data_IF_524552287120
#
_entry.id   IF_524552287120
#
_cell.length_a   1.000
_cell.length_b   1.000
_cell.length_c   1.000
_cell.angle_alpha   90.00
_cell.angle_beta   90.00
_cell.angle_gamma   90.00
#
_symmetry.space_group_name_H-M   'P 1'
#
loop_
_entity.id
_entity.type
_entity.pdbx_description
1 polymer ?
#
# COMPACT_ATOMS: atom_id res chain seq x y z
N UNK A 1 7.72 -19.80 -4.57
CA UNK A 1 7.97 -18.55 -5.18
C UNK A 1 6.63 -17.99 -5.92
N UNK A 2 6.34 -16.89 -5.49
CA UNK A 2 5.24 -16.18 -6.15
C UNK A 2 6.40 -15.70 -7.59
N UNK A 3 5.83 -16.15 -9.00
CA UNK A 3 6.20 -15.36 -9.96
C UNK A 3 5.25 -14.46 -10.31
N UNK A 4 5.70 -13.46 -10.37
CA UNK A 4 4.46 -12.26 -10.38
C UNK A 4 5.19 -10.99 -11.92
N UNK A 5 4.14 -10.93 -12.58
CA UNK A 5 4.30 -10.09 -13.73
C UNK A 5 4.76 -8.92 -13.42
N UNK A 6 5.56 -8.53 -13.96
CA UNK A 6 6.06 -7.00 -13.14
C UNK A 6 5.32 -5.86 -13.89
N UNK A 7 5.00 -4.53 -13.53
CA UNK A 7 4.87 -3.42 -14.05
C UNK A 7 4.87 -2.42 -13.63
N UNK A 8 4.29 -0.98 -14.05
CA UNK A 8 5.09 0.24 -13.50
C UNK A 8 3.76 1.14 -13.05
N UNK A 9 3.40 0.97 -11.32
CA UNK A 9 2.49 1.18 -10.81
C UNK A 9 1.66 2.87 -11.33
N UNK A 10 2.54 3.30 -11.50
CA UNK A 10 2.51 4.81 -12.23
C UNK A 10 1.74 4.75 -13.14
N UNK A 11 2.56 4.31 -14.17
CA UNK A 11 1.94 4.84 -15.49
C UNK A 11 0.81 3.35 -15.40
N UNK A 12 0.62 2.28 -15.07
CA UNK A 12 -0.83 2.08 -14.72
C UNK A 12 -1.84 3.10 -14.31
N UNK A 13 -1.63 3.95 -13.60
CA UNK A 13 -2.79 4.69 -12.42
C UNK A 13 -2.67 5.99 -13.64
N UNK A 14 -1.89 5.97 -14.85
CA UNK A 14 -1.59 7.49 -15.34
C UNK A 14 -3.03 7.01 -16.43
N UNK A 15 -2.21 5.59 -17.19
CA UNK A 15 -2.98 5.27 -18.34
C UNK A 15 -4.51 5.00 -17.84
N UNK A 16 -4.89 4.36 -16.31
CA UNK A 16 -6.35 4.71 -16.06
C UNK A 16 -7.00 5.85 -16.37
N UNK A 17 -6.30 6.76 -15.75
CA UNK A 17 -6.24 8.16 -15.79
C UNK A 17 -7.36 8.60 -17.32
N UNK A 18 -6.10 8.37 -18.63
CA UNK A 18 -6.35 8.57 -19.37
C UNK A 18 -7.53 7.99 -20.64
N UNK A 19 -7.95 6.38 -19.82
CA UNK A 19 -9.03 5.89 -20.33
C UNK A 19 -10.37 6.18 -19.57
N UNK A 20 -10.24 6.32 -18.24
CA UNK A 20 -11.64 6.86 -18.01
C UNK A 20 -12.33 8.65 -18.41
N UNK A 21 -11.25 9.44 -18.39
CA UNK A 21 -11.70 10.83 -19.07
C UNK A 21 -12.80 10.91 -20.31
N UNK A 22 -12.27 10.18 -21.47
CA UNK A 22 -13.34 10.31 -22.40
C UNK A 22 -14.65 9.03 -22.14
N UNK A 23 -14.87 8.31 -21.16
CA UNK A 23 -15.99 7.61 -20.54
C UNK A 23 -17.23 8.93 -19.96
N UNK A 24 -16.44 10.20 -19.01
CA UNK A 24 -17.53 11.16 -18.81
C UNK A 24 -16.58 11.40 -17.51
N UNK A 25 -15.62 11.00 -16.69
CA UNK A 25 -15.19 10.87 -15.82
C UNK A 25 -14.44 12.51 -15.60
N UNK A 26 -14.82 13.22 -14.79
CA UNK A 26 -14.15 14.78 -14.19
C UNK A 26 -13.07 14.05 -13.10
N UNK A 27 -11.94 14.57 -13.34
CA UNK A 27 -10.79 14.30 -12.29
C UNK A 27 -10.28 15.60 -12.05
N UNK A 28 -10.28 15.55 -10.24
CA UNK A 28 -9.53 16.58 -10.02
C UNK A 28 -8.14 16.50 -9.24
N UNK A 29 -7.49 16.71 -9.66
CA UNK A 29 -5.98 17.19 -8.85
C UNK A 29 -6.28 18.20 -7.86
N UNK A 30 -5.30 18.09 -6.81
CA UNK A 30 -5.06 19.10 -6.18
C UNK A 30 -6.11 19.45 -5.50
N UNK A 31 -7.00 18.57 -4.54
CA UNK A 31 -8.37 18.96 -4.60
C UNK A 31 -8.72 17.88 -3.16
N UNK A 32 -8.12 18.12 -2.04
CA UNK A 32 -8.62 17.16 -1.35
C UNK A 32 -9.98 17.94 -0.34
N UNK A 33 -10.25 16.43 -0.14
CA UNK A 33 -11.63 16.78 0.40
C UNK A 33 -11.32 17.10 1.93
N UNK A 34 -11.81 17.63 2.34
CA UNK A 34 -11.91 18.35 4.08
C UNK A 34 -12.62 17.90 4.77
N UNK A 35 -14.00 17.73 4.31
CA UNK A 35 -15.27 17.43 5.14
C UNK A 35 -16.29 16.20 4.18
N UNK A 36 -17.13 15.27 4.82
CA UNK A 36 -17.63 14.65 4.58
C UNK A 36 -19.12 14.81 5.43
N UNK A 37 -20.27 15.63 4.88
CA UNK A 37 -21.61 15.38 5.35
C UNK A 37 -22.46 14.82 4.79
N UNK A 38 -23.53 14.60 5.44
CA UNK A 38 -25.17 14.02 5.12
C UNK A 38 -26.05 14.58 5.50
N UNK A 39 -26.51 15.48 4.35
CA UNK A 39 -27.76 16.08 4.24
C UNK A 39 -29.16 15.83 3.39
N UNK A 40 -29.98 15.66 3.43
CA UNK A 40 -31.10 15.62 2.62
C UNK A 40 -31.17 14.75 1.57
N UNK A 41 -30.83 13.61 2.41
CA UNK A 41 -30.67 12.31 1.47
C UNK A 41 -29.35 12.27 0.24
N UNK A 42 -28.35 12.95 0.38
CA UNK A 42 -27.10 13.19 -0.36
C UNK A 42 -25.61 13.73 0.46
N UNK A 43 -24.37 13.23 0.15
CA UNK A 43 -23.46 13.34 0.32
C UNK A 43 -22.99 14.72 0.17
N UNK A 44 -22.48 15.27 0.79
CA UNK A 44 -21.61 16.51 1.03
C UNK A 44 -20.27 16.30 0.93
N UNK A 45 -19.45 16.84 -0.11
CA UNK A 45 -17.71 16.86 0.37
C UNK A 45 -17.67 18.56 0.44
N UNK A 46 -16.68 19.18 1.19
CA UNK A 46 -16.05 20.11 1.42
C UNK A 46 -14.54 20.36 1.00
N UNK A 47 -14.45 20.80 -0.64
CA UNK A 47 -13.05 21.07 -0.74
C UNK A 47 -12.19 22.35 -0.35
N UNK A 48 -11.16 23.24 -0.59
CA UNK A 48 -10.68 24.48 -0.36
C UNK A 48 -11.30 25.60 -1.33
N UNK A 49 -11.86 24.84 -2.71
CA UNK A 49 -12.09 25.52 -3.79
C UNK A 49 -13.52 24.91 -4.40
N UNK A 50 -14.55 24.71 -3.55
CA UNK A 50 -15.78 24.21 -3.78
C UNK A 50 -16.63 22.99 -3.23
N UNK A 51 -17.57 22.61 -3.49
CA UNK A 51 -18.12 21.53 -2.77
C UNK A 51 -19.09 20.76 -4.12
N UNK A 52 -18.72 19.40 -3.51
CA UNK A 52 -19.16 18.19 -4.82
C UNK A 52 -20.65 18.35 -3.76
N UNK A 53 -21.65 17.46 -4.60
CA UNK A 53 -22.88 17.04 -3.74
C UNK A 53 -23.13 15.80 -4.51
N UNK A 54 -23.25 14.73 -4.07
CA UNK A 54 -23.45 12.96 -4.88
C UNK A 54 -24.50 12.56 -4.06
N UNK A 55 -24.93 11.45 -4.97
CA UNK A 55 -25.98 10.58 -4.45
C UNK A 55 -25.09 9.21 -3.78
N UNK A 56 -24.04 9.18 -4.07
CA UNK A 56 -23.27 7.52 -3.91
C UNK A 56 -21.80 8.50 -3.77
N UNK A 57 -21.19 8.02 -2.65
CA UNK A 57 -19.35 8.52 -2.79
C UNK A 57 -18.61 6.98 -2.61
N UNK A 58 -17.29 6.88 -2.81
CA UNK A 58 -16.51 6.05 -2.73
C UNK A 58 -15.54 6.55 -1.94
N UNK A 59 -15.17 6.19 -0.77
CA UNK A 59 -13.48 6.16 0.05
C UNK A 59 -12.73 5.36 -0.51
N UNK A 60 -11.97 5.55 -1.59
CA UNK A 60 -10.97 4.99 -2.09
C UNK A 60 -9.63 5.37 -1.51
N UNK A 61 -9.23 5.74 -0.56
CA UNK A 61 -8.25 6.69 0.22
C UNK A 61 -7.44 5.88 1.09
N UNK A 62 -7.21 4.63 0.82
CA UNK A 62 -6.10 3.70 1.37
C UNK A 62 -5.71 3.97 2.56
N UNK A 63 -4.54 4.57 2.52
CA UNK A 63 -3.84 4.74 3.94
C UNK A 63 -4.19 6.41 4.69
N UNK A 64 -4.81 7.26 3.70
CA UNK A 64 -5.79 8.78 4.34
C UNK A 64 -6.86 8.08 4.78
N UNK A 65 -7.84 7.07 4.79
CA UNK A 65 -8.65 6.96 5.37
C UNK A 65 -9.33 6.78 6.44
N UNK A 66 -7.72 6.98 8.02
CA UNK A 66 -8.09 7.45 9.00
C UNK A 66 -8.50 8.85 9.26
N UNK A 67 -8.37 9.39 8.31
CA UNK A 67 -9.12 11.20 8.77
C UNK A 67 -10.60 10.93 8.48
N UNK A 68 -11.25 10.11 7.90
CA UNK A 68 -12.68 10.10 8.13
C UNK A 68 -12.96 9.77 9.28
N UNK A 69 -14.06 10.21 9.84
CA UNK A 69 -14.91 9.79 10.84
C UNK A 69 -14.88 8.11 11.42
N UNK A 70 -16.07 8.02 10.56
CA UNK A 70 -16.20 6.30 10.03
C UNK A 70 -15.31 5.25 9.75
N UNK A 71 -13.99 5.27 9.39
CA UNK A 71 -13.04 4.78 9.14
C UNK A 71 -11.92 4.62 10.13
N UNK A 72 -11.86 5.87 10.98
CA UNK A 72 -10.11 6.53 11.38
C UNK A 72 -9.89 5.15 12.17
N UNK A 73 -10.58 4.16 13.26
CA UNK A 73 -9.98 2.89 13.68
C UNK A 73 -9.92 1.49 12.87
N UNK A 74 -10.12 1.79 11.75
CA UNK A 74 -10.16 0.10 10.52
C UNK A 74 -9.01 0.61 10.41
N UNK A 75 -8.11 1.15 10.12
CA UNK A 75 -7.13 0.74 9.38
C UNK A 75 -6.14 2.14 10.38
N UNK A 76 -5.14 1.84 9.87
CA UNK A 76 -3.46 2.75 10.32
C UNK A 76 -2.78 2.82 9.15
N UNK A 77 -1.73 4.02 8.63
CA UNK A 77 -0.86 3.92 7.80
C UNK A 77 0.25 3.62 8.11
N UNK A 78 1.03 2.34 7.51
CA UNK A 78 2.31 2.13 7.86
C UNK A 78 3.04 2.05 6.85
N UNK A 79 4.36 3.24 6.71
CA UNK A 79 5.37 3.28 5.79
C UNK A 79 6.32 2.08 5.67
N UNK A 80 6.16 2.04 4.28
CA UNK A 80 7.01 1.05 3.87
C UNK A 80 8.40 1.79 2.82
N UNK A 81 9.59 1.63 2.82
CA UNK A 81 10.59 1.99 1.91
C UNK A 81 11.02 1.21 1.12
N UNK A 82 11.79 2.22 -0.08
CA UNK A 82 12.37 1.76 -1.67
C UNK A 82 13.80 2.16 -1.95
N UNK A 83 14.34 1.47 -2.04
CA UNK A 83 16.01 1.83 -3.04
C UNK A 83 16.35 1.25 -3.80
N UNK A 84 16.48 2.54 -5.05
CA UNK A 84 16.69 1.80 -6.55
C UNK A 84 17.97 1.86 -6.55
N UNK A 85 18.88 1.27 -7.31
CA UNK A 85 20.04 1.21 -7.72
C UNK A 85 20.22 2.52 -8.98
N UNK A 86 21.67 2.42 -9.55
CA UNK A 86 21.83 2.94 -11.34
C UNK A 86 21.86 1.69 -12.10
N UNK A 87 21.58 2.04 -13.67
CA UNK A 87 21.52 0.80 -14.11
C UNK A 87 21.95 -0.18 -14.27
N UNK A 88 21.50 -1.70 -14.09
CA UNK A 88 23.30 -2.51 -13.64
C UNK A 88 23.62 -3.03 -15.19
N UNK A 89 24.80 -2.96 -15.51
CA UNK A 89 25.68 -3.25 -16.39
C UNK A 89 25.57 -4.88 -16.98
N UNK A 90 26.14 -5.99 -18.04
CA UNK A 90 25.95 -6.79 -18.93
C UNK A 90 26.14 -7.97 -17.34
N UNK A 91 27.97 -7.50 -16.97
CA UNK A 91 28.79 -8.10 -16.42
C UNK A 91 27.81 -8.57 -14.73
N UNK A 92 27.30 -7.10 -13.92
CA UNK A 92 26.31 -7.76 -13.26
C UNK A 92 24.77 -9.03 -13.54
N UNK A 93 24.43 -8.77 -14.60
CA UNK A 93 23.20 -9.42 -14.83
C UNK A 93 23.62 -11.08 -14.85
N UNK A 94 25.34 -11.77 -15.47
CA UNK A 94 26.10 -12.47 -15.51
C UNK A 94 26.24 -13.22 -14.03
N UNK A 95 26.02 -12.68 -12.97
CA UNK A 95 26.32 -13.39 -11.76
C UNK A 95 24.77 -13.36 -11.05
N UNK A 96 24.58 -12.43 -11.33
CA UNK A 96 23.13 -12.28 -11.01
C UNK A 96 22.31 -13.52 -11.51
N UNK A 97 22.35 -14.38 -12.10
CA UNK A 97 21.38 -14.96 -12.81
C UNK A 97 20.07 -14.54 -13.11
N UNK A 98 19.43 -13.49 -13.12
CA UNK A 98 18.38 -12.91 -12.72
C UNK A 98 17.42 -13.13 -14.53
N UNK A 99 17.27 -14.52 -15.23
CA UNK A 99 17.03 -14.49 -16.33
C UNK A 99 15.71 -13.74 -16.96
N UNK A 100 14.74 -14.28 -15.81
CA UNK A 100 13.31 -13.71 -16.58
C UNK A 100 12.54 -12.33 -15.86
N UNK A 101 13.54 -12.13 -15.23
CA UNK A 101 13.15 -10.37 -14.78
C UNK A 101 11.92 -10.36 -13.72
N UNK A 102 11.67 -11.64 -13.53
CA UNK A 102 10.58 -11.41 -12.64
C UNK A 102 10.82 -11.35 -10.69
N UNK A 103 9.46 -10.46 -9.71
CA UNK A 103 9.43 -9.95 -9.18
C UNK A 103 10.06 -11.20 -7.89
N UNK A 104 10.39 -11.10 -7.09
CA UNK A 104 10.99 -11.61 -6.09
C UNK A 104 10.53 -10.99 -4.43
N UNK A 105 9.60 -11.75 -3.67
CA UNK A 105 10.02 -11.74 -2.52
C UNK A 105 10.75 -12.64 -1.39
N UNK A 106 10.94 -12.90 -0.15
CA UNK A 106 11.32 -13.58 0.64
C UNK A 106 10.20 -13.89 1.38
N UNK A 107 10.68 -14.97 2.33
CA UNK A 107 10.21 -15.69 3.49
C UNK A 107 9.60 -15.01 4.89
N UNK A 108 10.12 -13.76 5.12
CA UNK A 108 10.49 -13.31 6.01
C UNK A 108 8.88 -12.24 6.54
N UNK A 109 8.66 -11.94 7.89
CA UNK A 109 7.26 -11.07 8.17
C UNK A 109 7.49 -9.73 7.83
N UNK A 110 8.39 -9.34 7.71
CA UNK A 110 9.08 -7.83 7.46
C UNK A 110 9.95 -8.23 6.27
N UNK A 111 9.53 -8.63 4.75
CA UNK A 111 9.45 -9.20 3.50
C UNK A 111 10.59 -8.04 3.26
N UNK A 112 11.59 -8.93 2.05
CA UNK A 112 12.11 -7.89 1.27
C UNK A 112 11.60 -8.84 0.02
N UNK A 113 11.03 -7.72 -0.73
CA UNK A 113 10.69 -7.09 -2.37
C UNK A 113 11.63 -7.08 -3.29
N UNK A 114 12.14 -7.23 -4.34
CA UNK A 114 12.88 -7.05 -5.51
C UNK A 114 12.21 -7.27 -6.58
N UNK A 115 13.04 -6.27 -7.61
CA UNK A 115 13.05 -6.49 -9.09
C UNK A 115 13.78 -5.46 -9.84
N UNK A 116 13.45 -5.92 -11.12
CA UNK A 116 14.72 -5.56 -12.10
C UNK A 116 13.41 -4.53 -12.59
N UNK A 117 13.83 -2.95 -12.86
CA UNK A 117 12.66 -1.75 -14.12
C UNK A 117 13.35 -2.36 -15.46
N UNK A 118 12.60 -2.14 -16.45
CA UNK A 118 12.91 -2.22 -17.73
C UNK A 118 14.29 -1.35 -18.42
N UNK A 119 14.61 -0.66 -17.72
CA UNK A 119 15.61 0.37 -17.78
C UNK A 119 17.14 -0.65 -17.02
N UNK A 120 16.67 -1.51 -16.15
CA UNK A 120 17.84 -2.49 -15.89
C UNK A 120 18.21 -2.05 -14.53
N UNK A 121 17.44 -1.35 -13.97
CA UNK A 121 17.50 -0.42 -12.41
C UNK A 121 17.31 -2.32 -11.31
N UNK A 122 17.72 -2.52 -9.86
CA UNK A 122 17.32 -2.90 -8.87
C UNK A 122 16.83 -2.22 -8.31
N UNK A 123 15.66 -2.56 -8.26
CA UNK A 123 14.50 -1.49 -7.17
C UNK A 123 14.02 -2.78 -5.68
N UNK A 124 14.53 -2.68 -4.63
CA UNK A 124 14.34 -3.41 -3.27
C UNK A 124 13.67 -2.48 -2.29
N UNK A 125 12.37 -2.91 -1.71
CA UNK A 125 11.62 -2.65 -0.62
C UNK A 125 11.44 -3.45 0.50
N UNK A 126 11.03 -3.00 1.39
CA UNK A 126 10.80 -4.10 2.88
C UNK A 126 11.75 -3.53 3.96
N UNK A 127 12.39 -4.62 4.42
CA UNK A 127 13.11 -4.73 5.61
C UNK A 127 12.26 -4.66 7.18
N UNK A 128 11.75 -3.15 6.87
CA UNK A 128 11.44 -2.45 8.47
C UNK A 128 9.93 -1.36 7.73
N UNK A 129 9.40 -1.16 8.73
CA UNK A 129 8.02 0.04 8.38
C UNK A 129 8.37 0.85 9.53
N UNK A 130 8.24 1.94 9.04
CA UNK A 130 7.92 3.14 10.04
C UNK A 130 6.68 3.65 10.02
N UNK A 131 5.95 3.91 11.30
CA UNK A 131 4.70 4.11 11.96
C UNK A 131 4.32 5.54 12.50
N UNK A 132 3.84 6.28 11.87
CA UNK A 132 2.90 7.72 12.34
C UNK A 132 2.45 7.59 13.89
N UNK A 133 2.64 8.64 14.71
CA UNK A 133 2.31 8.89 15.60
C UNK A 133 1.14 9.85 15.44
N UNK A 134 -0.41 9.63 15.94
CA UNK A 134 -1.30 10.64 15.16
C UNK A 134 -1.64 10.71 14.08
N UNK A 135 -1.53 11.47 13.29
CA UNK A 135 -2.25 11.93 11.55
C UNK A 135 -0.81 12.40 10.84
N UNK A 136 0.48 11.96 11.67
CA UNK A 136 1.39 12.50 10.63
C UNK A 136 1.73 11.47 9.61
N UNK A 137 1.57 12.03 8.16
CA UNK A 137 1.88 11.34 7.56
C UNK A 137 3.01 11.76 5.98
N UNK A 138 4.00 12.46 7.22
CA UNK A 138 5.36 12.99 6.34
C UNK A 138 6.60 12.05 6.69
N UNK A 139 6.41 10.42 6.17
CA UNK A 139 7.35 9.18 6.48
C UNK A 139 8.13 8.60 5.30
N UNK A 140 8.05 9.27 4.04
CA UNK A 140 8.71 9.14 2.98
C UNK A 140 10.05 8.71 3.00
N UNK A 141 10.51 9.31 3.91
CA UNK A 141 12.26 9.83 4.30
C UNK A 141 12.32 9.10 5.58
N UNK A 142 13.54 8.11 5.39
CA UNK A 142 13.84 7.07 6.60
C UNK A 142 15.32 6.51 6.53
N UNK A 143 16.50 7.68 6.40
CA UNK A 143 17.65 7.13 6.15
C UNK A 143 18.40 6.05 6.82
N UNK A 144 17.71 5.18 8.29
CA UNK A 144 18.01 3.94 9.00
C UNK A 144 17.15 2.99 7.76
N UNK A 145 15.93 2.79 7.88
CA UNK A 145 15.97 2.05 7.17
C UNK A 145 16.40 2.04 5.16
N UNK A 146 16.68 3.19 4.39
CA UNK A 146 17.51 3.07 3.09
C UNK A 146 18.99 2.38 3.54
N UNK A 147 19.65 3.04 4.66
CA UNK A 147 21.00 2.36 4.41
C UNK A 147 20.94 0.61 4.99
N UNK A 148 19.56 0.57 5.38
CA UNK A 148 19.80 -0.86 5.66
C UNK A 148 19.61 -1.73 4.43
N UNK A 149 18.33 -1.14 3.80
CA UNK A 149 18.22 -1.91 2.15
C UNK A 149 19.37 -1.78 1.51
N UNK A 150 20.11 -0.64 1.11
CA UNK A 150 21.78 -0.76 0.50
C UNK A 150 22.62 -1.53 0.94
N UNK A 151 22.71 -1.77 2.13
CA UNK A 151 23.24 -3.04 2.60
C UNK A 151 22.42 -4.47 2.34
N UNK A 152 21.61 -5.10 2.57
CA UNK A 152 20.33 -5.75 2.32
C UNK A 152 21.06 -6.06 0.89
N UNK A 153 20.96 -5.10 -0.63
CA UNK A 153 21.01 -5.47 -1.81
C UNK A 153 22.95 -5.62 -1.69
N UNK A 154 23.51 -5.42 -1.27
CA UNK A 154 24.64 -5.56 -1.34
C UNK A 154 25.75 -7.14 -1.10
N UNK A 155 24.76 -7.41 0.44
CA UNK A 155 24.71 -8.97 1.23
C UNK A 155 24.40 -10.07 0.25
N UNK A 156 22.96 -9.70 -0.72
CA UNK A 156 22.10 -10.79 -1.22
C UNK A 156 22.98 -10.97 -2.62
N UNK A 157 23.28 -9.29 -3.34
CA UNK A 157 24.07 -9.58 -4.58
C UNK A 157 25.40 -9.00 -4.07
N UNK A 158 26.79 -10.01 -3.79
CA UNK A 158 27.63 -9.56 -3.62
C UNK A 158 29.23 -8.52 -5.05
N UNK A 159 28.14 -8.85 -6.03
CA UNK A 159 28.67 -8.67 -7.43
C UNK A 159 28.12 -7.08 -7.12
N UNK A 160 27.23 -6.56 -6.70
CA UNK A 160 26.63 -4.99 -6.64
C UNK A 160 27.14 -4.27 -5.23
N UNK A 161 28.48 -4.97 -5.00
CA UNK A 161 29.06 -4.02 -3.89
C UNK A 161 29.48 -2.31 -3.99
N UNK A 162 29.81 -1.56 -5.42
CA UNK A 162 30.07 -0.63 -5.36
C UNK A 162 28.86 -0.28 -6.28
N UNK A 163 27.85 -0.76 -5.99
CA UNK A 163 26.88 -0.30 -7.26
C UNK A 163 25.92 1.09 -6.52
N UNK A 164 25.50 1.97 -7.26
CA UNK A 164 25.63 3.21 -6.50
C UNK A 164 24.02 3.46 -6.94
N UNK A 165 23.18 3.59 -5.27
CA UNK A 165 21.88 4.26 -5.75
C UNK A 165 21.68 5.66 -5.63
N UNK A 166 20.70 5.35 -6.66
CA UNK A 166 20.05 6.91 -7.64
C UNK A 166 18.26 7.35 -6.94
N UNK A 167 17.82 6.76 -6.51
CA UNK A 167 16.78 7.13 -5.65
C UNK A 167 16.41 6.18 -4.56
N UNK A 168 15.72 6.88 -3.42
CA UNK A 168 15.00 6.37 -2.20
C UNK A 168 13.76 6.87 -2.01
N UNK A 169 12.96 6.45 -1.60
CA UNK A 169 11.45 6.79 -0.89
C UNK A 169 10.76 5.95 -0.58
N UNK A 170 9.40 6.63 0.59
CA UNK A 170 8.71 5.94 1.35
C UNK A 170 7.31 5.86 0.57
N UNK A 171 6.62 4.99 1.39
CA UNK A 171 5.25 5.16 0.62
C UNK A 171 4.09 4.63 2.06
N UNK A 172 3.02 5.20 2.32
CA UNK A 172 2.39 4.63 3.01
C UNK A 172 1.16 3.76 2.74
N UNK A 173 1.05 2.52 3.38
CA UNK A 173 -0.02 1.33 3.46
C UNK A 173 -0.99 1.26 3.90
N UNK A 174 -1.95 0.94 4.01
CA UNK A 174 -3.29 1.24 4.66
C UNK A 174 -3.51 -0.73 5.23
N UNK A 175 -3.24 -0.83 6.64
CA UNK A 175 -3.34 -1.58 7.32
C UNK A 175 -4.48 -2.37 8.44
N UNK A 176 -5.26 -3.12 8.60
CA UNK A 176 -6.04 -3.24 9.36
C UNK A 176 -5.77 -4.02 10.58
N UNK A 177 -5.97 -4.20 11.88
CA UNK A 177 -5.25 -4.60 13.05
C UNK A 177 -4.84 -6.58 12.26
N UNK A 178 -5.91 -6.97 11.71
CA UNK A 178 -6.32 -8.91 11.59
C UNK A 178 -5.59 -8.62 10.41
N UNK A 179 -4.81 -7.99 9.15
CA UNK A 179 -3.98 -7.72 8.11
C UNK A 179 -4.95 -8.08 7.08
N UNK A 180 -6.29 -7.90 7.08
CA UNK A 180 -7.36 -8.71 6.11
C UNK A 180 -8.29 -7.18 5.73
N UNK A 181 -7.98 -7.21 4.00
CA UNK A 181 -9.04 -6.15 3.72
C UNK A 181 -10.13 -5.73 4.00
N UNK A 182 -10.98 -4.78 3.71
CA UNK A 182 -12.14 -4.55 4.01
C UNK A 182 -12.93 -3.43 3.04
N UNK A 183 -14.05 -3.85 2.33
CA UNK A 183 -14.81 -3.39 1.57
C UNK A 183 -16.03 -3.36 1.96
N UNK A 184 -16.98 -2.49 2.20
CA UNK A 184 -18.28 -2.18 3.07
C UNK A 184 -19.06 -0.84 2.99
N UNK A 185 -20.04 -0.69 3.38
CA UNK A 185 -20.41 1.09 3.70
C UNK A 185 -19.45 1.47 5.09
N UNK A 186 -19.74 2.66 4.65
CA UNK A 186 -19.34 3.61 6.26
C UNK A 186 -20.71 4.79 6.32
N UNK A 187 -21.53 3.58 7.59
CA UNK A 187 -22.56 4.42 8.11
C UNK A 187 -24.12 3.77 7.27
N UNK A 188 -24.39 4.88 6.52
CA UNK A 188 -25.24 4.11 5.40
C UNK A 188 -25.00 3.81 3.88
N UNK A 189 -25.96 3.07 2.88
CA UNK A 189 -25.34 2.70 1.97
C UNK A 189 -24.84 3.79 0.64
N UNK A 190 -24.73 5.33 1.22
CA UNK A 190 -24.60 6.25 0.14
C UNK A 190 -23.31 6.28 0.44
N UNK A 191 -22.06 5.81 1.31
CA UNK A 191 -20.52 5.85 1.23
C UNK A 191 -20.34 4.60 1.17
N UNK A 192 -19.59 4.42 0.25
CA UNK A 192 -18.73 2.95 -0.09
C UNK A 192 -17.57 3.46 0.63
N UNK A 193 -16.85 2.19 0.84
CA UNK A 193 -15.20 2.38 1.38
C UNK A 193 -14.42 1.27 0.89
N UNK A 194 -13.36 1.32 0.40
CA UNK A 194 -11.98 -0.10 0.11
C UNK A 194 -10.95 0.65 0.48
N UNK A 195 -10.37 0.09 1.68
CA UNK A 195 -9.14 -0.07 2.41
C UNK A 195 -8.41 -1.59 2.59
N UNK A 196 -7.34 -1.41 3.63
CA UNK A 196 -6.33 -2.23 4.21
C UNK A 196 -5.89 -3.30 2.90
N UNK A 197 -5.28 -2.77 1.56
CA UNK A 197 -4.62 -3.73 0.74
C UNK A 197 -3.29 -4.15 1.26
N UNK A 198 -2.73 -3.63 2.12
CA UNK A 198 -1.45 -4.65 2.81
C UNK A 198 -0.40 -4.86 2.15
N UNK A 199 -0.37 -3.56 1.31
CA UNK A 199 0.75 -3.72 0.60
C UNK A 199 0.78 -4.39 -1.29
N UNK A 200 -0.56 -4.97 -1.41
CA UNK A 200 -1.20 -5.82 -1.97
C UNK A 200 -2.09 -4.69 -3.33
N UNK A 201 -1.94 -3.63 -3.03
CA UNK A 201 -2.69 -2.44 -3.70
C UNK A 201 -2.99 -3.13 -5.27
N UNK A 202 -1.33 -2.54 -5.92
CA UNK A 202 -1.91 -2.77 -7.55
C UNK A 202 -2.60 -3.68 -8.04
N UNK A 203 -2.63 -5.46 -7.59
CA UNK A 203 -3.26 -6.23 -8.20
C UNK A 203 -5.00 -5.86 -7.62
N UNK A 204 -5.00 -6.19 -6.43
CA UNK A 204 -6.28 -6.21 -5.55
C UNK A 204 -7.06 -4.97 -6.11
N UNK A 205 -6.68 -3.43 -5.68
CA UNK A 205 -7.77 -2.79 -6.38
C UNK A 205 -8.58 -2.21 -7.81
N UNK A 206 -7.74 -3.32 -8.82
CA UNK A 206 -8.63 -3.77 -9.92
C UNK A 206 -9.72 -4.64 -9.51
N UNK A 207 -9.71 -5.26 -8.92
CA UNK A 207 -11.08 -6.12 -8.59
C UNK A 207 -11.93 -5.29 -7.64
N UNK A 208 -11.50 -4.59 -6.54
CA UNK A 208 -12.24 -4.00 -5.60
C UNK A 208 -12.67 -2.67 -6.18
N UNK A 209 -12.24 -2.70 -7.47
CA UNK A 209 -13.39 -0.93 -7.62
C UNK A 209 -14.37 -2.22 -8.72
N UNK A 210 -14.55 -3.57 -9.12
CA UNK A 210 -15.79 -3.93 -9.76
C UNK A 210 -16.63 -4.34 -7.93
N UNK A 211 -16.31 -5.02 -6.84
CA UNK A 211 -17.06 -4.97 -5.97
C UNK A 211 -17.38 -4.05 -5.88
N UNK A 212 -16.50 -2.53 -5.54
CA UNK A 212 -17.51 -1.28 -4.96
C UNK A 212 -18.82 -0.83 -5.29
N UNK A 213 -18.39 -1.17 -7.18
CA UNK A 213 -19.37 -0.56 -8.96
C UNK A 213 -20.24 -1.40 -7.51
N UNK A 214 -20.61 -2.90 -7.62
CA UNK A 214 -21.34 -3.91 -6.95
C UNK A 214 -22.30 -3.16 -6.24
N UNK A 215 -21.30 -2.91 -5.08
CA UNK A 215 -22.26 -2.08 -3.83
C UNK A 215 -22.44 -1.03 -3.88
N UNK A 216 -22.30 -0.21 -4.33
CA UNK A 216 -22.64 1.19 -5.09
C UNK A 216 -24.49 0.83 -6.03
N UNK A 217 -24.62 -0.23 -6.82
CA UNK A 217 -25.76 -0.34 -7.35
C UNK A 217 -26.25 -1.44 -7.21
N UNK A 218 -26.32 -2.16 -5.85
CA UNK A 218 -26.96 -2.40 -4.41
C UNK A 218 -27.05 -4.10 -5.32
N UNK A 219 -26.31 -4.83 -5.99
CA UNK A 219 -25.90 -6.05 -6.91
C UNK A 219 -25.18 -7.11 -5.78
N UNK A 220 -25.92 -8.18 -6.44
CA UNK A 220 -25.56 -9.27 -5.24
C UNK A 220 -25.09 -10.25 -6.31
N UNK A 221 -23.41 -10.33 -5.92
CA UNK A 221 -22.45 -11.45 -7.30
C UNK A 221 -21.44 -11.83 -6.31
N UNK A 222 -20.89 -12.78 -7.00
CA UNK A 222 -20.03 -13.39 -5.76
C UNK A 222 -18.70 -12.34 -5.22
N UNK A 223 -18.74 -11.54 -6.05
CA UNK A 223 -18.06 -10.62 -5.44
C UNK A 223 -17.98 -9.44 -3.82
N UNK A 224 -19.50 -9.87 -4.23
CA UNK A 224 -20.09 -9.11 -2.74
C UNK A 224 -20.52 -10.10 -1.90
N UNK A 225 -20.35 -11.51 -2.08
CA UNK A 225 -20.32 -12.36 -1.40
C UNK A 225 -18.94 -12.49 -1.07
N UNK A 226 -18.02 -12.01 -0.78
CA UNK A 226 -16.75 -13.02 0.14
C UNK A 226 -16.68 -11.92 1.42
N UNK A 227 -15.84 -12.90 2.12
CA UNK A 227 -15.56 -12.76 3.80
C UNK A 227 -15.32 -11.42 3.74
N UNK A 228 -14.41 -10.50 3.46
CA UNK A 228 -13.66 -9.60 3.91
C UNK A 228 -15.35 -7.89 3.09
N UNK A 229 -16.19 -8.43 2.22
CA UNK A 229 -17.23 -7.34 2.15
C UNK A 229 -17.85 -7.15 3.20
N UNK A 230 -18.00 -5.59 3.43
CA UNK A 230 -19.52 -5.67 4.77
C UNK A 230 -18.97 -6.19 6.00
N UNK A 231 -17.53 -6.78 6.01
CA UNK A 231 -17.33 -7.21 7.30
C UNK A 231 -16.97 -6.52 8.63
N UNK A 232 -16.98 -7.10 9.68
CA UNK A 232 -16.90 -5.94 11.38
C UNK A 232 -15.28 -5.83 11.37
N UNK A 233 -14.49 -4.80 10.61
CA UNK A 233 -13.33 -5.09 10.97
C UNK A 233 -12.96 -4.31 12.35
N UNK A 234 -11.38 -5.07 13.17
CA UNK A 234 -11.27 -5.20 14.66
C UNK A 234 -10.94 -3.62 14.41
N UNK A 235 -11.35 -2.97 15.55
CA UNK A 235 -10.51 -1.52 15.64
C UNK A 235 -8.87 -1.48 16.40
N UNK A 236 -8.16 -0.65 15.63
CA UNK A 236 -7.10 -0.26 16.25
C UNK A 236 -7.38 0.36 17.72
N UNK A 237 -7.04 0.11 18.92
CA UNK A 237 -6.90 0.86 20.32
C UNK A 237 -6.01 2.41 19.29
N UNK A 238 -6.48 3.40 20.45
CA UNK A 238 -6.41 4.64 20.95
C UNK A 238 -5.16 4.89 20.96
N UNK A 239 -4.51 6.04 20.70
CA UNK A 239 -3.27 6.33 21.00
C UNK A 239 -3.27 6.75 22.69
N UNK A 240 -2.40 6.62 23.50
CA UNK A 240 -1.54 5.86 23.21
C UNK A 240 -1.01 3.98 22.84
N UNK A 241 -1.75 3.72 23.73
CA UNK A 241 -2.25 1.88 23.50
C UNK A 241 -2.12 1.67 22.04
N UNK A 242 -2.69 1.79 20.91
CA UNK A 242 -1.89 1.70 19.41
C UNK A 242 -0.16 2.03 19.12
N UNK A 243 0.04 2.48 19.21
CA UNK A 243 1.58 2.58 19.10
C UNK A 243 2.54 1.52 19.85
N UNK A 244 1.89 1.23 21.55
CA UNK A 244 2.24 0.00 22.08
C UNK A 244 2.34 -0.98 21.37
N UNK A 245 1.01 -1.45 21.06
CA UNK A 245 0.48 -2.91 20.47
C UNK A 245 1.43 -2.51 18.89
N UNK A 246 1.35 -1.87 18.16
CA UNK A 246 2.37 -2.05 16.96
C UNK A 246 3.80 -2.15 17.27
N UNK A 247 4.16 -1.54 18.47
CA UNK A 247 5.61 -2.38 18.64
C UNK A 247 6.20 -3.37 19.20
N UNK A 248 5.17 -4.08 19.92
CA UNK A 248 4.92 -5.72 20.64
C UNK A 248 4.79 -6.38 19.16
N UNK A 249 3.42 -5.97 17.91
CA UNK A 249 4.05 -6.81 16.76
C UNK A 249 5.09 -6.95 16.29
N UNK A 250 5.78 -5.50 15.96
CA UNK A 250 7.13 -5.27 15.26
C UNK A 250 7.86 -6.25 15.87
N UNK A 251 7.99 -6.19 17.01
CA UNK A 251 9.23 -7.13 18.10
C UNK A 251 9.02 -7.89 18.20
N UNK A 252 7.87 -9.27 17.89
CA UNK A 252 7.40 -10.47 17.45
C UNK A 252 7.96 -11.00 15.78
N UNK A 253 7.62 -10.10 15.61
CA UNK A 253 7.80 -10.26 13.77
C UNK A 253 9.62 -10.25 13.85
N UNK A 254 10.26 -9.42 13.84
CA UNK A 254 11.76 -9.51 14.46
C UNK A 254 12.69 -10.62 15.08
N UNK A 255 11.75 -11.23 16.34
CA UNK A 255 12.47 -12.24 16.36
C UNK A 255 12.23 -13.38 15.83
N UNK A 256 10.87 -13.68 15.03
CA UNK A 256 10.56 -14.93 14.39
C UNK A 256 11.74 -14.78 13.16
N UNK A 257 11.83 -13.47 12.39
CA UNK A 257 12.73 -13.63 11.39
C UNK A 257 14.44 -13.90 11.91
N UNK A 258 14.43 -13.29 13.03
CA UNK A 258 15.91 -13.63 13.35
C UNK A 258 16.18 -15.35 13.78
N UNK A 259 14.94 -15.85 14.15
CA UNK A 259 14.86 -17.40 14.16
C UNK A 259 15.06 -18.18 13.42
N UNK A 260 14.65 -17.83 12.17
CA UNK A 260 14.78 -17.72 10.61
C UNK A 260 15.31 -18.14 9.99
N UNK A 261 16.76 -16.63 9.94
CA UNK A 261 18.02 -16.39 9.57
C UNK A 261 18.75 -17.50 10.47
N UNK A 262 18.87 -17.55 11.57
CA UNK A 262 19.63 -19.01 12.33
C UNK A 262 19.54 -19.89 12.00
N UNK A 263 18.43 -20.31 11.62
CA UNK A 263 18.09 -21.65 10.87
C UNK A 263 18.73 -22.09 9.79
N UNK A 264 18.97 -20.98 9.03
CA UNK A 264 19.49 -21.15 7.50
C UNK A 264 20.96 -21.10 8.10
N UNK A 265 21.58 -20.86 8.94
CA UNK A 265 23.25 -20.59 8.72
C UNK A 265 24.03 -21.55 9.57
N UNK A 266 23.50 -22.73 9.51
CA UNK A 266 23.83 -24.21 10.13
C UNK A 266 23.40 -25.23 9.42
#
# INVERSE_FOLDING_TARGET
MCIRDSLNPAKLAWGWAEVVKPMGVELYENTPVTEIAREHGKVHLDTPNGNVRADKVVLATNAWSHFFKELKRKQIPVWTHIVMTEPLKEEHFNEVGWQNRQGIEDARNLVHYYRLTVDNRLVMGGRDVSLSYGNDMERDLNPVTFDGLKNDVRELFPVLKDIKFTHEWGGPVSVPLDMAPAIGYAGDKSVVYSLGTVGHGVSMTQLNGRTVADLILERKTDLTDVFFVNRKTIPWPPEPLRNLTIKAILGYMHWEDRIYDASKSG
#
